data_IF_390373381121
#
_entry.id   IF_390373381121
#
_cell.length_a   1.000
_cell.length_b   1.000
_cell.length_c   1.000
_cell.angle_alpha   90.00
_cell.angle_beta   90.00
_cell.angle_gamma   90.00
#
_symmetry.space_group_name_H-M   'P 1'
#
loop_
_entity.id
_entity.type
_entity.pdbx_description
1 polymer ?
#
# COMPACT_ATOMS: atom_id res chain seq x y z
N UNK A 1 -10.65 0.05 -21.05
CA UNK A 1 -11.18 0.80 -19.90
C UNK A 1 -10.74 0.85 -19.25
N UNK A 2 -10.09 -0.65 -18.21
CA UNK A 2 -9.03 -0.44 -17.35
C UNK A 2 -7.66 0.41 -17.31
N UNK A 3 -7.51 -0.38 -18.48
CA UNK A 3 -5.71 -0.01 -19.01
C UNK A 3 -5.98 1.86 -19.06
N UNK A 4 -6.82 2.73 -19.81
CA UNK A 4 -7.13 3.96 -20.00
C UNK A 4 -7.28 4.27 -18.51
N UNK A 5 -7.66 3.89 -17.54
CA UNK A 5 -8.02 4.44 -16.40
C UNK A 5 -7.09 4.38 -15.47
N UNK A 6 -6.10 3.12 -15.71
CA UNK A 6 -4.72 3.30 -14.90
C UNK A 6 -3.54 3.71 -15.77
N UNK A 7 -3.24 4.06 -17.03
CA UNK A 7 -2.34 4.33 -17.93
C UNK A 7 -2.62 6.42 -17.79
N UNK A 8 -3.59 7.16 -18.09
CA UNK A 8 -3.98 7.83 -17.53
C UNK A 8 -3.80 8.63 -15.98
N UNK A 9 -4.33 7.77 -14.91
CA UNK A 9 -3.83 8.04 -13.41
C UNK A 9 -2.57 7.52 -13.66
N UNK A 10 -1.67 7.21 -14.20
CA UNK A 10 0.20 6.81 -14.20
C UNK A 10 0.51 8.28 -14.59
N UNK A 11 0.24 8.68 -15.97
CA UNK A 11 0.38 9.48 -16.75
C UNK A 11 0.13 11.24 -16.35
N UNK A 12 -0.95 11.45 -15.54
CA UNK A 12 -1.32 12.13 -14.24
C UNK A 12 -0.34 12.52 -13.33
N UNK A 13 0.19 11.57 -12.66
CA UNK A 13 1.25 11.27 -11.67
C UNK A 13 2.40 11.79 -11.77
N UNK A 14 2.89 11.02 -13.24
CA UNK A 14 4.32 11.18 -13.36
C UNK A 14 4.41 13.10 -14.00
N UNK A 15 3.41 13.55 -14.84
CA UNK A 15 3.46 14.64 -15.62
C UNK A 15 3.33 16.06 -14.20
N UNK A 16 2.77 15.26 -13.31
CA UNK A 16 2.38 16.52 -11.73
C UNK A 16 3.87 16.50 -10.97
N UNK A 17 4.69 15.33 -11.45
CA UNK A 17 6.01 14.99 -10.49
C UNK A 17 6.75 15.70 -11.18
N UNK A 18 6.95 16.13 -12.92
CA UNK A 18 7.73 16.84 -13.22
C UNK A 18 8.14 17.93 -13.79
N UNK A 19 6.77 18.73 -13.19
CA UNK A 19 6.03 19.97 -13.20
C UNK A 19 5.77 20.50 -14.49
N UNK A 20 4.99 19.67 -15.54
CA UNK A 20 4.05 20.10 -16.53
C UNK A 20 3.27 21.26 -16.50
N UNK A 21 3.01 21.48 -17.64
CA UNK A 21 1.73 22.40 -17.32
C UNK A 21 0.42 21.87 -16.81
N UNK A 22 -0.45 22.65 -16.03
CA UNK A 22 -1.32 22.65 -15.34
C UNK A 22 -1.86 22.49 -15.84
N UNK A 23 -2.78 22.51 -17.17
CA UNK A 23 -3.77 21.97 -17.81
C UNK A 23 -3.27 20.40 -18.33
N UNK A 24 -2.32 20.19 -19.14
CA UNK A 24 -2.24 18.65 -19.19
C UNK A 24 -2.48 17.88 -17.89
N UNK A 25 -1.52 18.24 -16.96
CA UNK A 25 -1.78 17.33 -15.49
C UNK A 25 -3.37 17.65 -15.42
N UNK A 26 -4.45 18.57 -15.45
CA UNK A 26 -5.56 19.02 -15.21
C UNK A 26 -6.23 17.91 -16.26
N UNK A 27 -6.40 17.95 -17.68
CA UNK A 27 -6.90 17.19 -18.41
C UNK A 27 -6.47 15.24 -18.20
N UNK A 28 -5.48 15.23 -17.63
CA UNK A 28 -5.47 13.86 -17.77
C UNK A 28 -6.07 12.86 -16.27
N UNK A 29 -6.01 14.35 -15.18
CA UNK A 29 -6.91 13.52 -13.66
C UNK A 29 -8.55 13.73 -14.23
N UNK A 30 -8.95 14.82 -14.90
CA UNK A 30 -10.46 14.27 -15.53
C UNK A 30 -10.85 13.00 -16.59
N UNK A 31 -9.68 12.81 -17.23
CA UNK A 31 -9.53 11.51 -18.08
C UNK A 31 -9.58 10.40 -17.29
N UNK A 32 -8.75 10.64 -16.14
CA UNK A 32 -9.00 9.30 -14.66
C UNK A 32 -10.23 8.98 -14.14
N UNK A 33 -10.60 10.69 -13.72
CA UNK A 33 -11.87 10.41 -13.42
C UNK A 33 -13.13 10.21 -13.80
N UNK A 34 -13.38 10.18 -15.41
CA UNK A 34 -14.27 9.76 -16.33
C UNK A 34 -14.25 8.34 -16.53
N UNK A 35 -13.17 7.70 -16.89
CA UNK A 35 -12.40 6.55 -17.46
C UNK A 35 -12.82 5.68 -15.99
N UNK A 36 -12.84 5.88 -14.85
CA UNK A 36 -12.81 5.87 -13.36
C UNK A 36 -14.35 5.77 -13.43
N UNK A 37 -15.08 6.96 -14.09
CA UNK A 37 -16.52 6.90 -13.52
C UNK A 37 -17.53 5.96 -14.76
N UNK A 38 -16.89 5.43 -15.93
CA UNK A 38 -17.23 4.77 -16.51
C UNK A 38 -16.71 3.22 -16.24
N UNK A 39 -15.86 3.12 -15.87
CA UNK A 39 -15.47 1.47 -15.08
C UNK A 39 -16.37 1.04 -14.09
N UNK A 40 -16.75 2.16 -13.05
CA UNK A 40 -18.07 2.21 -12.45
C UNK A 40 -18.89 1.70 -12.92
N UNK A 41 -19.71 2.49 -13.22
CA UNK A 41 -20.91 2.09 -14.34
C UNK A 41 -20.83 1.21 -14.83
N UNK A 42 -19.71 0.68 -15.87
CA UNK A 42 -19.79 -0.51 -16.79
C UNK A 42 -19.58 -2.27 -15.78
N UNK A 43 -19.25 -1.88 -14.53
CA UNK A 43 -19.17 -3.11 -13.28
C UNK A 43 -20.43 -3.63 -12.78
N UNK A 44 -21.12 -2.05 -12.54
CA UNK A 44 -22.56 -2.38 -12.03
C UNK A 44 -23.16 -3.11 -12.62
N UNK A 45 -23.60 -2.91 -14.04
CA UNK A 45 -24.18 -4.11 -14.96
C UNK A 45 -23.24 -5.62 -15.47
N UNK A 46 -22.53 -6.08 -15.01
CA UNK A 46 -21.76 -7.12 -15.74
C UNK A 46 -22.67 -8.06 -14.53
N UNK A 47 -22.64 -9.54 -14.72
CA UNK A 47 -23.17 -10.49 -13.97
C UNK A 47 -21.76 -10.73 -13.41
N UNK A 48 -20.70 -10.73 -13.71
CA UNK A 48 -19.76 -10.77 -12.88
C UNK A 48 -18.60 -9.78 -13.06
N UNK A 49 -18.78 -8.79 -12.38
CA UNK A 49 -17.85 -7.92 -12.17
C UNK A 49 -16.04 -8.56 -11.76
N UNK A 50 -15.69 -8.45 -12.58
CA UNK A 50 -13.89 -8.48 -11.78
C UNK A 50 -13.57 -7.61 -10.98
N UNK A 51 -13.81 -6.42 -11.19
CA UNK A 51 -13.77 -5.75 -9.11
C UNK A 51 -14.91 -5.37 -9.06
N UNK A 52 -15.61 -6.47 -7.92
CA UNK A 52 -17.03 -6.82 -7.07
C UNK A 52 -17.06 -4.98 -6.19
N UNK A 53 -17.19 -3.70 -6.88
CA UNK A 53 -17.26 -2.47 -6.46
C UNK A 53 -18.68 -2.03 -5.61
N UNK A 54 -19.43 -3.00 -5.81
CA UNK A 54 -20.28 -3.55 -4.87
C UNK A 54 -20.19 -3.90 -3.22
N UNK A 55 -19.40 -4.59 -3.27
CA UNK A 55 -18.69 -4.92 -1.91
C UNK A 55 -17.51 -3.73 -0.82
N UNK A 56 -17.66 -2.64 -1.88
CA UNK A 56 -16.88 -1.67 -1.18
C UNK A 56 -18.49 -0.60 -0.60
N UNK A 57 -19.45 -1.49 -0.16
CA UNK A 57 -21.12 -0.75 0.36
C UNK A 57 -20.91 -1.09 1.98
N UNK A 58 -20.00 -2.43 1.99
CA UNK A 58 -19.84 -2.82 3.33
C UNK A 58 -18.51 -1.88 3.81
N UNK A 59 -18.72 -1.65 5.01
CA UNK A 59 -18.04 0.04 5.30
C UNK A 59 -16.70 -0.63 6.36
N UNK A 60 -16.65 -1.82 6.95
CA UNK A 60 -15.43 -2.61 6.59
C UNK A 60 -14.85 -3.06 5.83
N UNK A 61 -14.91 -3.33 4.66
CA UNK A 61 -14.34 -3.78 3.28
C UNK A 61 -13.84 -2.66 2.87
N UNK A 62 -14.17 -1.22 2.32
CA UNK A 62 -14.20 -0.19 2.09
C UNK A 62 -13.20 0.59 2.78
N UNK A 63 -12.82 0.44 4.45
CA UNK A 63 -11.95 0.33 5.08
C UNK A 63 -10.77 0.08 5.17
N UNK A 64 -11.02 -1.35 4.76
CA UNK A 64 -9.64 -2.43 4.53
C UNK A 64 -9.06 -1.94 3.54
N UNK A 65 -9.65 -1.81 2.17
CA UNK A 65 -9.52 -1.38 1.10
C UNK A 65 -8.48 -0.21 1.12
N UNK A 66 -9.51 0.73 1.67
CA UNK A 66 -8.39 2.27 1.84
C UNK A 66 -6.93 2.44 2.52
N UNK A 67 -7.08 0.97 4.03
CA UNK A 67 -5.89 1.35 4.56
C UNK A 67 -4.63 0.92 3.72
N UNK A 68 -5.39 -0.64 2.93
CA UNK A 68 -4.11 -1.52 2.79
C UNK A 68 -3.54 -0.68 0.92
N UNK A 69 -4.46 0.58 0.42
CA UNK A 69 -3.95 1.53 -0.68
C UNK A 69 -3.01 2.31 -0.21
N UNK A 70 -3.21 2.98 1.10
CA UNK A 70 -2.52 3.67 2.04
C UNK A 70 -0.90 3.02 2.00
N UNK A 71 -1.27 2.00 2.59
CA UNK A 71 0.08 0.83 3.59
C UNK A 71 0.25 1.10 2.27
N UNK A 72 0.14 0.50 1.25
CA UNK A 72 1.14 0.27 0.02
C UNK A 72 1.61 1.29 -1.02
N UNK A 73 1.12 2.38 -1.00
CA UNK A 73 1.69 4.17 -1.30
C UNK A 73 3.09 4.35 -0.32
N UNK A 74 2.20 4.39 1.15
CA UNK A 74 3.34 4.69 1.98
C UNK A 74 4.77 3.49 1.97
N UNK A 75 4.54 2.16 1.55
CA UNK A 75 5.66 1.55 1.30
C UNK A 75 6.11 1.85 0.08
N UNK A 76 5.32 1.67 -0.95
CA UNK A 76 6.16 2.47 -2.04
C UNK A 76 7.06 3.42 -2.20
N UNK A 77 6.26 4.61 -1.44
CA UNK A 77 7.55 5.47 -1.40
C UNK A 77 8.88 5.65 -0.47
N UNK A 78 8.29 4.67 0.45
CA UNK A 78 9.91 4.27 1.20
C UNK A 78 11.02 3.75 0.39
N UNK A 79 10.36 2.50 -0.06
CA UNK A 79 11.12 2.01 -0.91
C UNK A 79 12.00 2.69 -2.38
N UNK A 80 10.84 3.33 -2.74
CA UNK A 80 11.58 4.30 -3.80
C UNK A 80 12.15 5.57 -3.35
N UNK A 81 12.16 6.30 -2.37
CA UNK A 81 12.77 7.15 -1.28
C UNK A 81 13.99 6.98 -0.77
N UNK A 82 14.10 6.10 -0.35
CA UNK A 82 14.86 5.30 0.68
C UNK A 82 16.18 5.10 -0.61
N UNK A 83 16.74 4.50 -1.15
CA UNK A 83 17.78 4.40 -2.08
C UNK A 83 18.12 5.44 -2.67
N UNK A 84 17.50 6.08 -2.89
CA UNK A 84 17.94 7.92 -3.16
C UNK A 84 18.70 8.45 -1.83
N UNK A 85 18.01 8.51 -0.97
CA UNK A 85 18.31 9.45 0.29
C UNK A 85 19.53 8.70 0.68
N UNK A 86 19.82 7.22 0.65
CA UNK A 86 20.70 6.80 1.26
C UNK A 86 22.15 6.52 0.16
N UNK A 87 21.75 6.81 -0.99
CA UNK A 87 22.64 6.88 -2.39
C UNK A 87 23.30 8.58 -2.19
N UNK A 88 22.55 9.63 -2.24
CA UNK A 88 22.57 11.21 -2.51
C UNK A 88 23.05 11.58 -1.27
N UNK A 89 23.11 11.06 0.04
CA UNK A 89 22.98 11.76 1.29
C UNK A 89 24.34 11.46 2.12
N UNK A 90 24.50 10.12 1.71
CA UNK A 90 25.79 9.07 2.54
C UNK A 90 26.71 8.58 1.71
N UNK A 91 26.39 8.72 0.35
CA UNK A 91 27.23 7.92 -0.71
C UNK A 91 27.34 6.61 -0.77
N UNK A 92 26.06 5.74 -0.18
CA UNK A 92 26.41 4.85 -0.08
C UNK A 92 26.44 3.81 -1.44
N UNK A 93 26.95 2.91 -1.26
CA UNK A 93 26.81 1.46 -2.87
C UNK A 93 25.65 1.14 -3.13
N UNK A 94 25.33 1.01 -4.09
CA UNK A 94 23.68 -0.29 -4.41
C UNK A 94 23.64 -1.51 -3.42
N UNK A 95 24.91 -1.93 -3.48
CA UNK A 95 25.10 -3.19 -2.11
C UNK A 95 24.88 -2.64 -0.69
N UNK A 96 25.25 -2.16 -0.25
CA UNK A 96 25.23 -1.15 1.00
C UNK A 96 23.37 -1.04 1.02
N UNK A 97 22.72 -0.52 0.16
CA UNK A 97 21.55 0.21 0.18
C UNK A 97 20.78 -1.13 0.13
N UNK A 98 20.97 -2.65 -0.47
CA UNK A 98 20.21 -3.26 -0.53
C UNK A 98 20.15 -3.82 0.93
N UNK A 99 21.53 -3.78 1.57
CA UNK A 99 21.33 -4.93 2.65
C UNK A 99 20.90 -3.81 3.94
N UNK A 100 20.82 -2.61 3.69
CA UNK A 100 20.13 -1.58 5.00
C UNK A 100 18.50 -1.49 4.55
N UNK A 101 18.38 -2.05 3.21
CA UNK A 101 16.74 -1.71 3.07
C UNK A 101 15.76 -3.43 3.35
N UNK A 102 16.91 -4.59 3.13
CA UNK A 102 16.63 -5.94 3.42
C UNK A 102 15.89 -6.47 5.04
N UNK A 103 16.30 -5.44 6.03
CA UNK A 103 15.22 -5.51 7.58
C UNK A 103 13.70 -5.71 7.08
N UNK A 104 13.41 -4.51 6.42
CA UNK A 104 11.96 -4.32 6.15
C UNK A 104 10.84 -5.56 5.47
N UNK A 105 11.85 -6.58 4.59
CA UNK A 105 11.12 -7.54 3.68
C UNK A 105 11.30 -8.84 4.79
N UNK A 106 12.27 -9.08 5.81
CA UNK A 106 12.84 -10.05 6.71
C UNK A 106 11.79 -9.89 7.76
N UNK A 107 11.19 -8.30 8.54
CA UNK A 107 10.91 -8.17 9.57
C UNK A 107 9.36 -8.24 8.92
N UNK A 108 8.75 -8.20 8.08
CA UNK A 108 7.09 -8.90 7.25
C UNK A 108 7.06 -10.80 7.57
N UNK A 109 8.29 -11.25 7.08
CA UNK A 109 8.03 -12.34 7.06
C UNK A 109 8.14 -12.71 8.23
N UNK A 110 8.67 -12.45 9.54
CA UNK A 110 8.37 -12.90 10.45
C UNK A 110 6.94 -12.40 11.41
N UNK A 111 6.20 -11.13 10.78
CA UNK A 111 5.45 -10.30 11.32
C UNK A 111 4.16 -11.39 10.71
N UNK A 112 3.87 -11.87 9.64
CA UNK A 112 3.47 -11.99 8.70
C UNK A 112 2.37 -13.39 9.67
N UNK A 113 3.89 -14.67 10.01
CA UNK A 113 3.01 -15.82 10.62
C UNK A 113 2.61 -15.13 11.82
N UNK A 114 3.32 -14.52 12.76
CA UNK A 114 2.59 -13.95 14.26
C UNK A 114 1.31 -13.45 13.97
N UNK A 115 1.32 -12.42 13.19
CA UNK A 115 -0.06 -11.68 12.68
C UNK A 115 -1.14 -13.13 12.45
N UNK A 116 -1.04 -13.77 11.63
CA UNK A 116 -1.63 -14.77 11.24
C UNK A 116 -2.54 -15.49 12.51
N UNK A 117 -1.57 -15.63 13.34
CA UNK A 117 -1.48 -16.41 14.93
C UNK A 117 -2.64 -15.96 15.91
N UNK A 118 -2.30 -14.33 16.18
CA UNK A 118 -2.92 -13.63 16.74
C UNK A 118 -3.96 -13.26 16.20
N UNK A 119 -4.77 -13.05 15.19
CA UNK A 119 -6.03 -12.87 14.65
C UNK A 119 -7.19 -14.37 15.09
N UNK A 120 -6.28 -15.45 15.04
CA UNK A 120 -6.98 -16.37 15.69
C UNK A 120 -7.61 -16.20 17.10
N UNK A 121 -7.15 -15.38 18.13
CA UNK A 121 -7.10 -15.34 19.46
C UNK A 121 -7.79 -13.56 19.52
N UNK A 122 -7.60 -13.02 18.90
CA UNK A 122 -8.08 -11.84 18.88
C UNK A 122 -8.74 -10.99 17.58
N UNK A 123 -9.51 -9.93 18.00
CA UNK A 123 -10.27 -9.12 16.44
C UNK A 123 -9.09 -8.67 15.66
N UNK A 124 -9.86 -9.43 14.26
CA UNK A 124 -8.62 -8.66 13.00
C UNK A 124 -8.83 -7.06 13.03
N UNK A 125 -9.65 -6.75 12.82
CA UNK A 125 -9.90 -5.27 12.91
C UNK A 125 -8.74 -4.03 14.36
N UNK A 126 -8.82 -4.95 15.32
CA UNK A 126 -8.40 -4.49 16.48
C UNK A 126 -6.25 -4.76 16.15
N UNK A 127 -6.11 -5.91 15.75
CA UNK A 127 -4.69 -5.80 15.36
C UNK A 127 -4.32 -5.60 13.54
N UNK A 128 -5.40 -5.14 13.19
CA UNK A 128 -4.90 -4.97 12.21
C UNK A 128 -4.58 -3.06 12.51
N UNK A 129 -5.93 -2.31 13.29
CA UNK A 129 -5.21 -0.88 13.90
C UNK A 129 -3.93 -1.15 14.46
N UNK A 130 -3.85 -1.96 15.33
CA UNK A 130 -2.67 -2.04 15.63
C UNK A 130 -1.14 -1.59 14.54
N UNK A 131 -1.52 -3.07 13.66
CA UNK A 131 -0.40 -3.19 13.02
C UNK A 131 0.12 -1.76 11.69
N UNK A 132 -1.32 -1.26 11.69
CA UNK A 132 -1.02 0.33 11.14
C UNK A 132 -0.36 1.03 11.69
N UNK A 133 -0.47 1.53 12.91
CA UNK A 133 -0.49 2.60 14.01
C UNK A 133 1.72 2.29 14.28
N UNK A 134 1.68 0.83 14.06
CA UNK A 134 3.17 0.43 13.85
C UNK A 134 3.89 1.01 12.67
N UNK A 135 2.74 1.02 11.19
CA UNK A 135 3.78 0.95 10.17
C UNK A 135 3.83 2.64 9.95
N UNK A 136 2.26 3.19 10.60
CA UNK A 136 2.63 4.68 10.14
C UNK A 136 3.86 5.05 10.86
N UNK A 137 4.09 4.71 12.03
CA UNK A 137 5.42 4.78 13.01
C UNK A 137 6.33 5.10 12.76
N UNK A 138 6.62 3.56 11.70
CA UNK A 138 7.90 2.87 11.31
C UNK A 138 8.34 4.23 10.26
N UNK A 139 7.15 4.49 9.35
CA UNK A 139 7.55 5.68 8.79
C UNK A 139 7.94 7.04 8.75
N UNK A 140 7.08 7.69 9.94
CA UNK A 140 6.99 8.86 10.80
C UNK A 140 8.67 8.69 10.90
N UNK A 141 9.43 7.55 11.43
CA UNK A 141 10.69 7.31 12.10
C UNK A 141 11.48 7.26 11.03
N UNK A 142 11.61 7.14 9.55
CA UNK A 142 11.99 7.51 8.36
C UNK A 142 11.74 8.61 7.83
N UNK A 143 10.66 9.63 7.44
CA UNK A 143 10.58 10.90 7.56
C UNK A 143 11.69 12.06 8.40
N UNK A 144 11.61 11.59 9.80
CA UNK A 144 11.96 11.83 10.54
C UNK A 144 13.62 11.61 10.92
N UNK A 145 14.53 10.60 9.87
CA UNK A 145 15.73 10.36 9.89
C UNK A 145 17.11 11.60 9.97
N UNK A 146 17.43 11.82 11.31
CA UNK A 146 18.63 12.40 11.40
C UNK A 146 19.78 12.83 10.60
N UNK A 147 20.53 13.84 9.93
CA UNK A 147 21.70 13.64 8.66
C UNK A 147 22.94 13.11 9.09
N UNK A 148 22.82 12.68 10.78
CA UNK A 148 23.83 12.02 11.20
C UNK A 148 23.44 10.46 11.22
N UNK A 149 22.54 10.38 10.89
CA UNK A 149 21.90 8.71 10.71
C UNK A 149 22.83 7.64 10.65
N UNK A 150 23.04 6.76 11.37
CA UNK A 150 24.25 5.51 11.26
C UNK A 150 23.49 4.55 10.08
N UNK A 151 23.86 3.27 9.85
CA UNK A 151 23.46 2.16 9.34
C UNK A 151 21.99 1.40 10.38
N UNK A 152 22.49 1.41 11.74
CA UNK A 152 21.57 0.74 12.60
C UNK A 152 20.10 1.52 12.29
N UNK A 153 20.67 2.65 12.72
CA UNK A 153 19.54 4.34 12.38
C UNK A 153 18.65 3.37 11.27
N UNK A 154 19.35 3.29 9.85
CA UNK A 154 18.27 2.85 8.85
C UNK A 154 17.21 1.13 9.38
N UNK A 155 18.40 0.89 9.93
CA UNK A 155 17.95 -0.72 9.72
C UNK A 155 16.98 -1.29 11.11
N UNK A 156 16.85 -0.34 12.13
CA UNK A 156 15.59 -0.67 12.93
C UNK A 156 14.42 -0.06 12.60
N UNK A 157 14.40 1.14 11.65
CA UNK A 157 13.44 1.87 11.08
C UNK A 157 12.80 1.27 10.24
N UNK A 158 13.47 0.65 9.37
CA UNK A 158 13.54 -0.09 8.33
C UNK A 158 12.52 -1.56 8.92
N UNK A 159 12.72 -2.30 9.86
CA UNK A 159 12.33 -3.23 10.44
C UNK A 159 10.87 -2.93 11.30
N UNK A 160 11.11 -1.84 11.87
CA UNK A 160 10.02 -1.61 12.55
C UNK A 160 8.99 -0.95 11.07
N UNK A 161 8.86 -0.63 10.55
CA UNK A 161 8.07 -0.15 9.17
C UNK A 161 7.47 -1.95 8.97
N UNK A 162 8.29 -2.61 8.55
CA UNK A 162 8.53 -4.46 8.10
C UNK A 162 7.63 -4.65 8.97
N UNK A 163 7.49 -4.22 10.35
CA UNK A 163 6.58 -5.05 11.40
C UNK A 163 5.28 -5.00 11.29
N UNK A 164 4.92 -3.69 11.49
CA UNK A 164 3.82 -2.69 11.24
C UNK A 164 2.70 -3.21 9.72
N UNK A 165 3.68 -3.05 8.94
CA UNK A 165 3.30 -3.56 7.30
C UNK A 165 2.88 -5.11 7.61
N UNK A 166 3.50 -5.80 8.02
CA UNK A 166 3.08 -7.57 8.12
C UNK A 166 2.05 -7.48 8.91
N UNK A 167 2.14 -7.12 10.17
CA UNK A 167 1.04 -7.30 11.12
C UNK A 167 -0.56 -6.99 10.90
N UNK A 168 -0.20 -5.53 10.04
CA UNK A 168 -1.43 -4.83 9.14
C UNK A 168 -2.09 -6.03 8.26
N UNK A 169 -1.48 -6.13 6.71
CA UNK A 169 -1.77 -6.99 5.79
C UNK A 169 -2.38 -8.09 6.19
N UNK A 170 -1.78 -9.01 7.32
CA UNK A 170 -2.47 -10.28 7.12
C UNK A 170 -3.92 -10.84 7.79
N UNK A 171 -4.38 -9.85 9.09
CA UNK A 171 -5.53 -9.01 9.24
C UNK A 171 -6.19 -9.21 8.55
N UNK A 172 -5.71 -7.89 7.63
CA UNK A 172 -6.68 -7.03 6.38
C UNK A 172 -7.14 -7.79 5.56
N UNK A 173 -6.19 -8.76 5.33
CA UNK A 173 -6.52 -9.87 3.91
C UNK A 173 -7.35 -10.65 4.39
N UNK A 174 -7.12 -11.16 5.76
CA UNK A 174 -8.24 -12.17 6.13
C UNK A 174 -9.66 -11.34 5.64
N UNK A 175 -9.83 -10.74 6.33
CA UNK A 175 -10.97 -10.15 7.00
C UNK A 175 -11.84 -9.30 5.26
N UNK A 176 -11.04 -8.99 4.70
CA UNK A 176 -10.98 -8.64 3.20
C UNK A 176 -12.02 -9.86 2.66
N UNK A 177 -11.27 -10.90 2.85
CA UNK A 177 -11.67 -12.45 2.35
C UNK A 177 -13.20 -13.23 2.74
N UNK A 178 -12.86 -12.66 4.39
CA UNK A 178 -14.25 -13.07 5.12
C UNK A 178 -15.18 -12.49 4.67
N UNK A 179 -15.64 -11.08 4.46
CA UNK A 179 -16.11 -10.39 4.24
C UNK A 179 -16.83 -10.07 3.19
N UNK A 180 -16.39 -11.06 1.98
CA UNK A 180 -16.83 -11.57 0.66
C UNK A 180 -17.76 -12.65 0.70
N UNK A 181 -19.09 -12.68 0.03
CA UNK A 181 -19.70 -13.58 -0.38
C UNK A 181 -19.21 -15.04 -0.40
N UNK A 182 -19.47 -15.97 -0.54
CA UNK A 182 -18.64 -17.37 -0.85
C UNK A 182 -18.51 -17.28 -2.48
N UNK A 183 -19.72 -16.90 -3.12
CA UNK A 183 -19.55 -17.09 -4.44
C UNK A 183 -18.93 -15.86 -5.04
N UNK A 184 -17.98 -14.57 -4.53
CA UNK A 184 -17.28 -13.95 -4.94
C UNK A 184 -16.02 -13.64 -4.26
N UNK A 185 -15.60 -15.03 -3.43
CA UNK A 185 -14.70 -15.05 -3.05
C UNK A 185 -13.21 -14.85 -3.79
N UNK A 186 -13.45 -15.14 -4.98
CA UNK A 186 -12.43 -14.69 -6.63
C UNK A 186 -12.31 -13.52 -6.75
N UNK A 187 -13.68 -12.48 -6.73
CA UNK A 187 -13.26 -11.02 -6.91
C UNK A 187 -12.46 -10.22 -5.50
N UNK A 188 -13.28 -10.88 -4.43
CA UNK A 188 -12.15 -9.70 -3.34
C UNK A 188 -11.03 -10.53 -2.89
N UNK A 189 -10.67 -11.79 -3.52
CA UNK A 189 -9.22 -12.32 -3.46
C UNK A 189 -8.31 -11.67 -5.04
N UNK A 190 -9.08 -10.91 -5.77
CA UNK A 190 -8.43 -10.02 -6.89
C UNK A 190 -8.00 -8.51 -6.53
N UNK A 191 -8.61 -8.12 -5.46
CA UNK A 191 -8.66 -6.78 -5.16
C UNK A 191 -7.69 -6.52 -3.47
N UNK A 192 -6.74 -7.67 -3.47
CA UNK A 192 -5.64 -8.21 -2.04
C UNK A 192 -4.29 -7.75 -2.73
N UNK A 193 -4.23 -7.89 -4.44
CA UNK A 193 -3.22 -8.12 -5.09
C UNK A 193 -2.69 -6.16 -5.61
#
# INVERSE_FOLDING_TARGET
MSAIAFGFGISAIDSAGHGEALYLCALEFAIAVVASHLLYRRQLNLPSPLLPVDLLRIPIFALSIGTSIASFCGQMLAFVAMPFYLENHFGYSAVQIGLLITPWPIAVAFAAPIAGWLVERYPAGLLGGIGLLVFATGLGTLALMPANATPIDVIWRMALAGVGFGLFQTPNNRTMIAAAPRERSGGASGMLG
#
